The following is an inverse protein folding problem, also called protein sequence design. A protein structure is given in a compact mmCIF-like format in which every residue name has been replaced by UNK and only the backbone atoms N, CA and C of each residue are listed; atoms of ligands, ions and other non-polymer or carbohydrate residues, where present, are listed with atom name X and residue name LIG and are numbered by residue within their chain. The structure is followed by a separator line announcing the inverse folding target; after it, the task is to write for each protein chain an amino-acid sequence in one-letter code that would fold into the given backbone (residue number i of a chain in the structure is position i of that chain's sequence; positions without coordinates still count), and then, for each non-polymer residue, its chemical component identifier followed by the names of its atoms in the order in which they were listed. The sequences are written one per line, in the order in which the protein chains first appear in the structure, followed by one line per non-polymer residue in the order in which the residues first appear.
data_IF_596285373539
#
_entry.id   IF_596285373539
#
_cell.length_a   1.000
_cell.length_b   1.000
_cell.length_c   1.000
_cell.angle_alpha   90.00
_cell.angle_beta   90.00
_cell.angle_gamma   90.00
#
_symmetry.space_group_name_H-M   'P 1'
#
loop_
_entity.id
_entity.type
_entity.pdbx_description
1 polymer ?
#
# COMPACT_ATOMS: atom_id res chain seq x y z
N UNK A 1 3.88 -3.48 -0.48
CA UNK A 1 2.54 -3.38 0.47
C UNK A 1 2.01 -2.53 -0.88
N UNK A 2 0.79 -3.13 -0.99
CA UNK A 2 -0.55 -3.05 -2.34
C UNK A 2 -1.15 -2.49 -1.82
N UNK A 3 -2.52 -1.84 -2.11
CA UNK A 3 -3.36 -1.31 -2.01
C UNK A 3 -4.80 -1.42 -3.07
N UNK A 4 -5.68 -2.72 -2.37
CA UNK A 4 -6.74 -3.00 -3.13
C UNK A 4 -8.02 -2.48 -2.77
N UNK A 5 -9.19 -2.57 -3.70
CA UNK A 5 -10.49 -1.89 -3.54
C UNK A 5 -11.34 -3.20 -2.71
N UNK A 6 -11.46 -3.96 -1.95
CA UNK A 6 -12.47 -4.91 -1.22
C UNK A 6 -13.19 -4.87 -0.54
N UNK A 7 -14.33 -5.83 -0.35
CA UNK A 7 -15.20 -5.95 0.98
C UNK A 7 -14.25 -6.01 2.27
N UNK A 8 -14.89 -5.37 3.21
CA UNK A 8 -14.48 -5.73 4.64
C UNK A 8 -14.85 -7.43 5.09
N UNK A 9 -13.91 -8.08 5.64
CA UNK A 9 -14.20 -9.45 5.88
C UNK A 9 -14.36 -9.46 7.91
N UNK A 10 -14.96 -10.84 8.31
CA UNK A 10 -14.88 -10.45 9.75
C UNK A 10 -13.75 -10.90 10.41
N UNK A 11 -12.72 -10.76 9.62
CA UNK A 11 -11.61 -10.90 10.45
C UNK A 11 -10.43 -9.62 10.30
N UNK A 12 -10.80 -8.55 9.58
CA UNK A 12 -10.17 -7.85 9.59
C UNK A 12 -10.68 -6.60 10.17
N UNK A 13 -9.52 -5.50 10.54
CA UNK A 13 -9.85 -4.43 11.47
C UNK A 13 -10.44 -3.32 9.87
N UNK A 14 -11.60 -2.84 11.02
CA UNK A 14 -11.89 -1.95 9.78
C UNK A 14 -11.54 -0.41 10.32
N UNK A 15 -11.29 0.14 9.58
CA UNK A 15 -10.67 1.68 9.94
C UNK A 15 -11.21 3.00 9.46
N UNK A 16 -12.45 3.67 9.71
CA UNK A 16 -12.48 4.46 9.21
C UNK A 16 -12.35 6.43 9.52
N UNK A 17 -11.56 6.51 8.19
CA UNK A 17 -11.17 7.71 8.27
C UNK A 17 -11.19 8.51 6.99
N UNK A 18 -11.85 9.68 7.50
CA UNK A 18 -12.29 11.23 6.37
C UNK A 18 -13.46 9.98 5.57
N UNK A 19 -14.22 9.19 5.97
CA UNK A 19 -15.33 8.68 4.80
C UNK A 19 -14.65 7.64 3.78
N UNK A 20 -13.39 7.73 4.13
CA UNK A 20 -12.88 6.17 3.77
C UNK A 20 -12.34 5.13 4.08
N UNK A 21 -13.18 4.00 3.90
CA UNK A 21 -13.28 2.83 5.10
C UNK A 21 -12.04 1.85 4.92
N UNK A 22 -10.72 1.71 5.18
CA UNK A 22 -9.58 1.06 5.55
C UNK A 22 -9.81 -0.35 5.75
N UNK A 23 -9.44 -1.23 5.38
CA UNK A 23 -9.37 -2.43 5.83
C UNK A 23 -8.30 -3.35 6.06
N UNK A 24 -7.99 -4.11 7.51
CA UNK A 24 -6.37 -4.16 7.16
C UNK A 24 -6.74 -5.93 8.27
N UNK A 25 -6.42 -7.44 7.31
CA UNK A 25 -6.07 -8.63 8.14
C UNK A 25 -5.74 -8.41 9.33
N UNK A 26 -6.06 -8.57 10.58
CA UNK A 26 -5.67 -8.95 11.86
C UNK A 26 -4.18 -9.36 11.72
N UNK A 27 -3.65 -10.36 10.80
CA UNK A 27 -2.58 -11.13 10.73
C UNK A 27 -1.29 -10.34 10.55
N UNK A 28 -1.58 -9.46 9.72
CA UNK A 28 -0.69 -8.17 8.61
C UNK A 28 -1.18 -7.47 9.99
N UNK A 29 -1.96 -6.74 10.24
CA UNK A 29 -1.72 -5.84 11.31
C UNK A 29 -0.46 -6.00 12.42
N UNK A 30 -0.56 -7.28 12.82
CA UNK A 30 0.92 -7.95 14.02
C UNK A 30 1.51 -7.60 13.44
N UNK A 31 1.78 -8.20 12.45
CA UNK A 31 3.49 -8.11 11.74
C UNK A 31 3.76 -6.83 11.17
N UNK A 32 2.71 -5.66 11.06
CA UNK A 32 3.37 -4.58 10.31
C UNK A 32 3.43 -3.55 11.21
N UNK A 33 2.68 -3.85 12.59
CA UNK A 33 2.42 -2.86 13.78
C UNK A 33 1.31 -1.70 12.95
N UNK A 34 1.87 -0.22 13.42
CA UNK A 34 1.64 0.61 12.53
C UNK A 34 1.08 0.70 11.22
N UNK A 35 0.67 1.07 10.56
CA UNK A 35 0.74 1.34 8.84
C UNK A 35 0.14 2.71 8.77
N UNK A 36 0.94 3.40 8.13
CA UNK A 36 0.77 4.97 7.69
C UNK A 36 0.66 5.08 6.30
N UNK A 37 -0.60 6.02 5.58
CA UNK A 37 -0.75 5.78 4.53
C UNK A 37 -0.72 7.65 4.09
N UNK A 38 0.44 7.58 3.30
CA UNK A 38 0.60 9.12 3.10
C UNK A 38 0.21 9.74 1.52
N UNK A 39 -0.26 10.36 0.64
CA UNK A 39 -0.66 11.06 -0.24
C UNK A 39 0.73 11.62 -0.72
N UNK A 40 1.81 11.50 -1.94
CA UNK A 40 2.92 12.04 -2.01
C UNK A 40 2.20 12.86 -3.82
N UNK A 41 2.25 14.11 -4.06
CA UNK A 41 1.84 15.13 -5.13
C UNK A 41 2.92 15.11 -5.76
N UNK A 42 4.28 15.11 -6.44
CA UNK A 42 5.00 15.76 -7.02
C UNK A 42 5.34 15.90 -8.27
N UNK A 43 3.89 16.67 -9.24
CA UNK A 43 3.72 17.07 -10.02
C UNK A 43 3.69 16.04 -11.25
N UNK A 44 4.56 15.69 -11.37
CA UNK A 44 5.00 14.33 -12.40
C UNK A 44 4.69 13.37 -11.65
N UNK A 45 4.76 12.85 -10.65
CA UNK A 45 3.97 11.40 -9.78
C UNK A 45 3.35 11.79 -9.03
N UNK A 46 2.50 11.11 -8.83
CA UNK A 46 1.61 11.30 -7.53
C UNK A 46 0.78 9.71 -7.44
N UNK A 47 1.33 9.55 -6.41
CA UNK A 47 0.66 8.08 -5.41
C UNK A 47 0.39 7.92 -4.12
N UNK A 48 0.28 6.75 -3.43
CA UNK A 48 -0.21 6.27 -2.52
C UNK A 48 0.99 5.96 -2.17
N UNK A 49 1.69 6.39 -1.21
CA UNK A 49 2.72 5.77 0.10
C UNK A 49 2.51 5.44 1.23
N UNK A 50 2.44 3.68 1.03
CA UNK A 50 1.85 2.98 2.16
C UNK A 50 3.35 2.58 2.97
N UNK A 51 3.35 2.65 3.98
CA UNK A 51 4.41 2.50 5.36
C UNK A 51 3.99 2.02 6.43
N UNK A 52 4.94 0.84 7.27
CA UNK A 52 4.56 0.17 7.87
C UNK A 52 5.72 0.64 9.22
N UNK A 53 4.97 0.20 10.78
CA UNK A 53 6.28 1.26 11.43
C UNK A 53 7.52 -0.62 11.70
N UNK A 54 6.59 -1.51 11.36
CA UNK A 54 7.42 -2.47 11.07
C UNK A 54 8.20 -2.75 9.79
N UNK A 55 9.23 -2.88 9.29
CA UNK A 55 9.37 -3.02 7.71
C UNK A 55 9.27 -4.31 7.71
N UNK A 56 8.02 -5.05 7.46
CA UNK A 56 7.46 -6.25 6.84
C UNK A 56 8.76 -6.08 4.97
N UNK A 57 9.64 -7.05 4.81
CA UNK A 57 10.19 -6.76 3.75
C UNK A 57 9.26 -7.13 2.56
N UNK A 58 8.50 -6.07 2.31
CA UNK A 58 8.03 -6.69 0.99
C UNK A 58 8.65 -5.75 0.07
N UNK A 59 8.92 -6.40 -0.73
CA UNK A 59 10.06 -6.24 -1.93
C UNK A 59 9.91 -4.81 -2.57
N UNK A 60 10.99 -4.19 -2.50
CA UNK A 60 11.54 -2.81 -2.76
C UNK A 60 10.71 -2.90 -4.91
N UNK A 61 9.86 -3.42 -5.02
CA UNK A 61 9.42 -3.12 -6.54
C UNK A 61 9.21 -1.80 -6.64
N UNK A 62 9.90 -0.73 -6.37
CA UNK A 62 9.97 0.38 -7.06
C UNK A 62 9.44 0.59 -8.37
N UNK A 63 8.12 0.58 -8.48
CA UNK A 63 7.69 0.92 -9.78
C UNK A 63 7.81 2.07 -10.73
N UNK A 64 9.28 2.36 -10.66
CA UNK A 64 9.37 3.14 -12.03
C UNK A 64 9.07 2.39 -13.16
N UNK A 65 7.64 2.17 -13.39
CA UNK A 65 7.36 2.44 -15.31
C UNK A 65 7.86 3.84 -15.71
N UNK A 66 8.80 3.99 -15.81
CA UNK A 66 9.03 5.20 -16.70
C UNK A 66 9.42 4.86 -17.93
N UNK A 67 8.07 5.68 -18.90
CA UNK A 67 8.05 5.25 -20.33
C UNK A 67 8.98 5.71 -21.03
N UNK A 68 10.31 4.33 -21.25
CA UNK A 68 10.92 4.58 -22.88
C UNK A 68 11.13 3.05 -22.75
N UNK A 69 10.71 2.67 -24.42
CA UNK A 69 11.06 1.48 -25.12
C UNK A 69 12.06 0.32 -23.94
N UNK A 70 10.99 -0.52 -24.80
CA UNK A 70 11.86 -2.07 -25.03
C UNK A 70 12.78 -2.86 -23.46
N UNK A 71 11.01 -3.90 -22.97
CA UNK A 71 12.31 -5.00 -22.24
C UNK A 71 11.84 -5.39 -20.80
N UNK A 72 10.71 -5.94 -20.57
CA UNK A 72 10.60 -7.16 -20.52
C UNK A 72 10.08 -6.81 -18.59
N UNK A 73 8.63 -6.78 -17.74
CA UNK A 73 7.97 -6.64 -16.45
C UNK A 73 8.10 -8.09 -16.07
N UNK A 74 9.14 -7.93 -15.02
CA UNK A 74 9.39 -9.51 -14.47
C UNK A 74 9.48 -8.83 -13.05
N UNK A 75 8.77 -8.43 -11.89
CA UNK A 75 8.57 -8.69 -10.68
C UNK A 75 6.79 -8.56 -10.59
#
# INVERSE_FOLDING_TARGET
MGLALDEPNKSDQVFDKGGITFVVDNGLMNTCGGIRIDFVDDGYRSGFSVTSTVPMSSGSCGSSCGTSSSGSCSC
#
